data_IF_249992909400
#
_entry.id   IF_249992909400
#
_cell.length_a   1.000
_cell.length_b   1.000
_cell.length_c   1.000
_cell.angle_alpha   90.00
_cell.angle_beta   90.00
_cell.angle_gamma   90.00
#
_symmetry.space_group_name_H-M   'P 1'
#
loop_
_entity.id
_entity.type
_entity.pdbx_description
1 polymer ?
#
# COMPACT_ATOMS: atom_id res chain seq x y z
N UNK A 1 -22.44 2.95 11.94
CA UNK A 1 -21.50 2.33 11.80
C UNK A 1 -20.68 2.47 11.10
N UNK A 2 -19.69 3.42 10.86
CA UNK A 2 -19.24 4.15 9.31
C UNK A 2 -18.06 2.62 8.97
N UNK A 3 -17.89 3.04 7.96
CA UNK A 3 -16.55 1.95 7.11
C UNK A 3 -15.59 2.38 7.11
N UNK A 4 -14.71 2.85 8.41
CA UNK A 4 -12.95 3.64 7.91
C UNK A 4 -12.27 2.67 6.69
N UNK A 5 -12.42 4.04 6.26
CA UNK A 5 -10.92 3.62 5.26
C UNK A 5 -9.73 4.67 4.85
N UNK A 6 -8.52 3.65 5.00
CA UNK A 6 -7.63 4.65 5.59
C UNK A 6 -6.86 4.59 4.11
N UNK A 7 -5.97 5.99 3.87
CA UNK A 7 -4.70 6.49 3.41
C UNK A 7 -3.58 7.13 3.86
N UNK A 8 -2.48 6.92 3.45
CA UNK A 8 -0.91 7.36 3.82
C UNK A 8 -0.33 8.03 3.16
N UNK A 9 -0.07 9.71 3.45
CA UNK A 9 0.10 10.11 1.72
C UNK A 9 1.44 11.09 2.83
N UNK A 10 2.30 11.76 2.15
CA UNK A 10 3.19 12.90 1.87
C UNK A 10 2.33 14.30 1.33
N UNK A 11 2.96 15.32 1.19
CA UNK A 11 1.89 16.28 0.58
C UNK A 11 1.93 16.31 -0.92
N UNK A 12 3.02 15.94 -1.31
CA UNK A 12 3.50 15.67 -2.84
C UNK A 12 2.66 14.83 -3.22
N UNK A 13 2.12 13.54 -2.21
CA UNK A 13 0.92 12.44 -3.20
C UNK A 13 -0.49 12.83 -3.29
N UNK A 14 -1.01 14.35 -2.73
CA UNK A 14 -2.47 14.65 -2.61
C UNK A 14 -2.70 14.84 -3.48
N UNK A 15 -2.31 14.93 -5.14
CA UNK A 15 -2.72 15.44 -6.28
C UNK A 15 -3.69 13.36 -6.64
N UNK A 16 -2.56 12.71 -6.71
CA UNK A 16 -3.06 11.69 -6.86
C UNK A 16 -3.97 10.58 -5.97
N UNK A 17 -3.51 10.85 -4.31
CA UNK A 17 -4.97 10.97 -3.29
C UNK A 17 -6.12 11.28 -3.75
N UNK A 18 -5.93 12.80 -4.35
CA UNK A 18 -7.40 13.61 -4.41
C UNK A 18 -8.29 12.68 -5.93
N UNK A 19 -7.88 11.85 -6.38
CA UNK A 19 -7.97 10.91 -7.63
C UNK A 19 -8.84 9.60 -7.03
N UNK A 20 -8.05 9.30 -6.29
CA UNK A 20 -8.61 7.92 -5.63
C UNK A 20 -9.45 8.17 -4.85
N UNK A 21 -10.14 9.00 -3.93
CA UNK A 21 -11.00 10.41 -3.32
C UNK A 21 -11.91 10.15 -4.08
N UNK A 22 -11.87 10.99 -4.81
CA UNK A 22 -12.95 11.32 -5.86
C UNK A 22 -13.65 10.21 -6.71
N UNK A 23 -12.63 8.86 -6.95
CA UNK A 23 -13.27 7.87 -7.30
C UNK A 23 -13.64 7.26 -6.50
N UNK A 24 -13.55 6.90 -5.02
CA UNK A 24 -14.26 6.27 -4.15
C UNK A 24 -15.45 7.49 -3.95
N UNK A 25 -15.64 8.46 -3.97
CA UNK A 25 -16.86 9.46 -3.29
C UNK A 25 -17.80 9.04 -4.44
N UNK A 26 -17.44 8.94 -5.96
CA UNK A 26 -18.62 8.36 -6.81
C UNK A 26 -19.40 7.33 -6.99
N UNK A 27 -18.27 6.51 -6.54
CA UNK A 27 -18.81 4.49 -6.33
C UNK A 27 -19.38 4.35 -4.96
N UNK A 28 -19.30 5.20 -4.19
CA UNK A 28 -19.98 4.92 -2.74
C UNK A 28 -21.10 4.97 -2.72
N UNK A 29 -21.93 4.00 -1.71
CA UNK A 29 -23.29 3.54 -1.86
C UNK A 29 -23.78 4.24 -0.77
N UNK A 30 -24.66 5.61 -1.19
CA UNK A 30 -25.29 6.40 -0.20
C UNK A 30 -25.95 5.83 0.58
N UNK A 31 -26.16 4.28 1.21
CA UNK A 31 -26.76 3.70 2.27
C UNK A 31 -25.87 3.43 3.30
N UNK A 32 -24.71 3.29 2.73
CA UNK A 32 -23.43 3.32 3.59
C UNK A 32 -22.89 4.61 4.27
N UNK A 33 -22.28 4.87 5.12
CA UNK A 33 -21.75 5.61 6.15
C UNK A 33 -19.88 5.82 6.13
N UNK A 34 -19.48 5.84 5.07
CA UNK A 34 -17.35 6.13 4.87
C UNK A 34 -17.27 6.91 5.82
N UNK A 35 -15.93 7.00 6.44
CA UNK A 35 -15.36 7.79 7.27
C UNK A 35 -13.84 7.52 6.55
N UNK A 36 -13.45 8.41 5.77
CA UNK A 36 -12.02 8.45 4.78
C UNK A 36 -10.75 8.98 6.34
N UNK A 37 -9.73 8.28 6.01
CA UNK A 37 -8.81 9.06 7.04
C UNK A 37 -7.60 9.14 6.53
N UNK A 38 -7.37 10.52 6.10
CA UNK A 38 -5.71 10.42 5.95
C UNK A 38 -4.56 10.22 6.95
N UNK A 39 -3.88 9.76 7.07
CA UNK A 39 -2.68 9.51 7.87
C UNK A 39 -1.15 10.43 7.12
N UNK A 40 -0.97 11.49 7.67
CA UNK A 40 0.09 12.41 7.43
C UNK A 40 1.00 12.61 8.39
N UNK A 41 1.92 13.15 7.70
CA UNK A 41 3.24 14.12 8.73
C UNK A 41 3.25 16.04 8.49
N UNK A 42 2.94 15.87 6.96
CA UNK A 42 2.93 16.78 7.06
C UNK A 42 2.40 18.15 5.80
N UNK A 43 1.50 17.12 5.56
CA UNK A 43 0.00 17.41 4.94
C UNK A 43 -0.36 19.07 5.09
N UNK A 44 -0.17 19.93 3.76
CA UNK A 44 -0.56 21.42 3.67
C UNK A 44 -1.82 21.59 4.71
N UNK A 45 -2.29 22.76 4.84
CA UNK A 45 -3.96 23.18 5.11
C UNK A 45 -4.57 23.19 3.87
N UNK A 46 -3.82 24.03 2.92
CA UNK A 46 -4.46 23.93 1.85
C UNK A 46 -4.71 22.65 0.99
N UNK A 47 -3.99 21.52 1.22
CA UNK A 47 -4.22 20.24 0.55
C UNK A 47 -5.16 19.15 1.37
N UNK A 48 -5.23 19.82 2.70
CA UNK A 48 -6.44 19.07 3.75
C UNK A 48 -7.67 19.80 3.26
N UNK A 49 -7.69 21.44 3.14
CA UNK A 49 -9.35 21.52 3.01
C UNK A 49 -9.53 21.40 1.24
N UNK A 50 -8.76 20.78 0.45
CA UNK A 50 -8.82 20.96 -0.89
C UNK A 50 -9.36 18.81 -1.08
N UNK A 51 -8.52 18.03 -0.09
CA UNK A 51 -9.12 16.78 -0.36
C UNK A 51 -10.61 16.83 0.99
N UNK A 52 -10.75 17.40 1.83
CA UNK A 52 -11.69 17.55 2.62
C UNK A 52 -12.93 18.48 1.87
N UNK A 53 -12.81 18.90 0.45
CA UNK A 53 -14.22 19.48 -0.15
C UNK A 53 -14.39 18.63 -1.26
N UNK A 54 -14.20 16.97 -1.23
CA UNK A 54 -14.08 16.34 -2.21
C UNK A 54 -15.09 15.46 -1.59
N UNK A 55 -15.33 15.28 0.01
CA UNK A 55 -16.21 14.57 0.96
C UNK A 55 -17.54 14.96 0.08
N UNK A 56 -18.48 14.41 1.19
CA UNK A 56 -19.80 14.98 1.08
C UNK A 56 -20.85 14.38 2.23
N UNK A 57 -22.33 14.10 2.25
CA UNK A 57 -23.18 13.83 3.46
C UNK A 57 -22.61 12.29 4.04
N UNK A 58 -22.29 11.65 3.14
CA UNK A 58 -22.12 9.92 3.61
C UNK A 58 -20.59 9.25 3.43
N UNK A 59 -19.70 10.48 2.63
CA UNK A 59 -18.32 10.19 2.52
C UNK A 59 -17.59 11.68 3.33
N UNK A 60 -17.23 10.87 4.87
CA UNK A 60 -16.38 11.82 5.64
C UNK A 60 -14.92 11.81 5.20
N UNK A 61 -14.53 13.11 5.30
CA UNK A 61 -12.30 13.18 5.03
C UNK A 61 -12.39 13.75 6.69
N UNK A 62 -11.27 12.58 7.47
CA UNK A 62 -10.65 13.56 8.22
C UNK A 62 -8.75 13.06 7.98
N UNK A 63 -8.08 13.81 8.73
CA UNK A 63 -6.86 13.56 8.94
C UNK A 63 -6.04 13.49 10.43
N UNK A 64 -5.47 12.94 10.12
CA UNK A 64 -4.74 12.23 11.23
C UNK A 64 -3.02 12.50 11.24
N UNK A 65 -2.57 13.63 11.92
CA UNK A 65 -1.23 13.86 11.80
C UNK A 65 -0.04 12.57 12.78
N UNK A 66 0.91 12.19 12.17
CA UNK A 66 1.70 11.36 12.76
C UNK A 66 2.62 12.14 13.47
N UNK A 67 2.92 12.34 14.99
CA UNK A 67 3.38 13.42 15.75
C UNK A 67 4.99 12.40 15.39
N UNK A 68 6.34 13.19 15.03
CA UNK A 68 7.30 12.46 14.69
C UNK A 68 7.81 12.00 16.56
N UNK A 69 7.40 11.97 17.29
CA UNK A 69 7.43 11.27 18.76
C UNK A 69 6.49 9.75 18.63
N UNK A 70 6.02 9.63 17.96
CA UNK A 70 5.06 8.76 17.68
C UNK A 70 5.71 7.59 17.08
N UNK A 71 7.29 8.04 15.67
CA UNK A 71 8.15 7.31 15.25
C UNK A 71 9.43 7.47 16.05
N UNK A 72 9.59 8.09 16.43
CA UNK A 72 10.97 8.39 17.38
C UNK A 72 11.35 7.31 18.39
N UNK A 73 10.69 6.42 18.71
CA UNK A 73 11.70 5.27 19.40
C UNK A 73 12.29 4.51 18.28
N UNK A 74 11.38 4.32 16.92
CA UNK A 74 11.40 3.54 15.81
C UNK A 74 13.01 4.57 15.04
N UNK A 75 13.18 5.54 14.85
CA UNK A 75 14.04 6.40 14.60
C UNK A 75 15.55 6.74 15.65
N UNK A 76 15.41 6.51 16.81
CA UNK A 76 16.61 6.78 17.62
C UNK A 76 17.67 5.90 17.93
N UNK A 77 18.02 4.96 16.86
CA UNK A 77 18.97 3.86 17.07
C UNK A 77 19.80 4.02 15.72
N UNK A 78 21.20 4.00 16.22
CA UNK A 78 22.43 4.82 15.40
C UNK A 78 22.32 3.30 14.00
N UNK A 79 21.98 2.40 14.49
CA UNK A 79 21.81 1.03 13.35
C UNK A 79 20.95 1.47 12.29
N UNK A 80 19.29 2.30 12.60
CA UNK A 80 18.99 2.54 11.63
C UNK A 80 19.05 3.56 10.99
N UNK A 81 20.02 4.36 11.80
CA UNK A 81 20.41 5.87 10.86
C UNK A 81 21.47 5.40 9.19
N UNK A 82 21.38 4.19 9.22
CA UNK A 82 23.28 4.00 8.13
C UNK A 82 22.86 3.71 7.43
N UNK A 83 21.20 3.49 7.24
CA UNK A 83 20.44 3.15 5.74
C UNK A 83 18.85 4.33 5.78
N UNK A 84 18.93 5.19 7.06
CA UNK A 84 17.53 5.95 7.08
C UNK A 84 17.87 7.53 6.10
N UNK A 85 17.40 7.19 4.56
CA UNK A 85 16.63 8.78 4.54
C UNK A 85 15.11 8.92 5.08
N UNK A 86 14.34 9.64 5.49
CA UNK A 86 13.45 9.95 6.24
C UNK A 86 12.11 9.00 5.74
N UNK A 87 12.40 8.49 4.64
CA UNK A 87 11.59 7.18 3.79
C UNK A 87 10.91 6.52 3.82
N UNK A 88 11.51 6.03 5.87
CA UNK A 88 11.33 4.72 6.56
C UNK A 88 10.13 4.56 6.53
N UNK A 89 9.47 5.47 7.40
CA UNK A 89 8.48 4.74 8.35
C UNK A 89 7.25 5.33 7.75
N UNK A 90 7.12 6.04 6.73
CA UNK A 90 5.58 6.46 6.00
C UNK A 90 5.54 5.12 5.30
N UNK A 91 6.09 4.61 5.09
CA UNK A 91 5.95 3.40 4.40
C UNK A 91 5.01 1.84 5.47
N UNK A 92 5.21 2.20 6.26
CA UNK A 92 4.91 1.29 7.49
C UNK A 92 3.40 2.13 8.16
N UNK A 93 3.15 2.91 8.22
CA UNK A 93 1.95 3.24 8.69
C UNK A 93 0.76 2.77 8.51
N UNK A 94 0.50 1.89 7.61
CA UNK A 94 -0.47 1.03 7.66
C UNK A 94 -0.47 -0.02 8.18
N UNK A 95 0.57 -0.61 8.45
CA UNK A 95 0.38 -1.65 10.07
C UNK A 95 0.16 -1.16 11.48
N UNK A 96 0.29 -0.24 11.79
CA UNK A 96 -0.25 0.81 12.69
C UNK A 96 -1.61 0.98 13.02
N UNK A 97 -2.66 0.79 11.78
CA UNK A 97 -3.72 1.64 12.18
C UNK A 97 -4.90 0.66 12.95
N UNK A 98 -4.33 -0.84 13.29
CA UNK A 98 -5.26 -1.49 14.37
C UNK A 98 -4.70 -1.01 15.49
N UNK A 99 -3.74 -0.12 15.73
CA UNK A 99 -3.67 -0.15 17.29
C UNK A 99 -3.91 1.35 17.81
N UNK A 100 -3.09 2.45 16.31
CA UNK A 100 -3.78 3.58 16.37
C UNK A 100 -5.50 4.00 16.45
N UNK A 101 -5.81 3.58 16.13
CA UNK A 101 -7.84 3.19 15.83
C UNK A 101 -8.56 2.21 16.82
N UNK A 102 -7.99 1.82 17.52
CA UNK A 102 -8.93 0.85 18.27
C UNK A 102 -10.43 0.88 18.39
N UNK A 103 -11.05 2.37 18.43
CA UNK A 103 -12.69 2.16 17.93
C UNK A 103 -12.82 0.92 16.69
N UNK A 104 -11.92 0.57 15.53
CA UNK A 104 -12.44 -0.30 14.69
C UNK A 104 -11.67 -1.74 15.08
N UNK A 105 -12.77 -2.84 14.57
CA UNK A 105 -12.19 -4.13 14.66
C UNK A 105 -12.22 -4.93 12.96
N UNK A 106 -13.25 -3.72 12.29
CA UNK A 106 -12.04 -3.96 10.62
C UNK A 106 -11.62 -2.38 10.53
N UNK A 107 -10.40 -2.64 9.57
CA UNK A 107 -10.74 -1.34 8.93
C UNK A 107 -10.02 -1.82 7.42
N UNK A 108 -10.43 -0.60 6.40
CA UNK A 108 -9.68 -0.55 4.90
C UNK A 108 -8.28 -0.03 4.98
N UNK A 109 -7.49 -0.23 4.24
CA UNK A 109 -6.64 0.73 4.07
C UNK A 109 -6.10 0.27 2.19
N UNK A 110 -5.68 1.64 1.96
CA UNK A 110 -5.46 2.07 0.11
C UNK A 110 -4.44 2.60 -0.19
N UNK A 111 -3.70 2.56 -0.61
CA UNK A 111 -2.82 3.47 -1.58
C UNK A 111 -3.19 4.19 -2.18
N UNK A 112 -2.21 5.68 -2.21
CA UNK A 112 -3.05 6.57 -2.93
C UNK A 112 -3.07 6.45 -4.33
N UNK A 113 -2.04 5.80 -4.81
CA UNK A 113 -2.09 5.76 -6.37
C UNK A 113 -3.08 4.95 -7.36
N UNK A 114 -4.32 4.37 -6.60
CA UNK A 114 -5.69 4.08 -6.62
C UNK A 114 -6.66 4.65 -7.36
N UNK A 115 -7.37 3.67 -8.12
CA UNK A 115 -9.07 3.93 -8.45
C UNK A 115 -10.08 3.36 -8.03
N UNK A 116 -10.59 3.88 -7.49
CA UNK A 116 -11.93 3.06 -6.67
C UNK A 116 -13.24 3.11 -8.03
N UNK A 117 -13.37 1.86 -8.30
CA UNK A 117 -14.24 1.97 -9.38
C UNK A 117 -15.46 0.78 -9.33
N UNK A 118 -15.65 0.53 -7.89
CA UNK A 118 -17.02 -0.40 -7.32
C UNK A 118 -17.27 0.49 -5.58
N UNK A 119 -18.15 -0.39 -5.49
CA UNK A 119 -18.32 0.37 -4.02
C UNK A 119 -17.41 -0.61 -2.70
N UNK A 120 -16.69 0.31 -2.19
CA UNK A 120 -15.65 -0.46 -1.09
C UNK A 120 -16.43 -1.00 -0.05
N UNK A 121 -17.43 -0.57 0.23
CA UNK A 121 -18.26 -1.39 0.93
C UNK A 121 -18.18 -2.70 0.70
N UNK A 122 -18.60 -3.32 -0.31
CA UNK A 122 -18.26 -4.43 -0.47
C UNK A 122 -16.87 -5.70 -0.19
N UNK A 123 -16.27 -4.61 -0.41
CA UNK A 123 -14.35 -4.98 0.08
C UNK A 123 -14.42 -4.94 1.35
N UNK A 124 -15.41 -4.03 2.41
CA UNK A 124 -15.45 -4.16 3.91
C UNK A 124 -15.95 -4.87 4.27
N UNK A 125 -17.41 -5.89 3.99
CA UNK A 125 -17.98 -6.46 4.02
C UNK A 125 -17.42 -8.13 3.46
N UNK A 126 -16.21 -8.17 2.87
CA UNK A 126 -15.47 -9.39 3.53
C UNK A 126 -15.22 -10.02 4.27
N UNK A 127 -15.96 -11.55 4.86
CA UNK A 127 -15.48 -12.15 5.59
C UNK A 127 -14.10 -12.96 5.97
N UNK A 128 -13.95 -11.93 6.59
CA UNK A 128 -12.11 -12.40 7.05
C UNK A 128 -11.52 -13.52 8.34
N UNK A 129 -12.61 -14.06 8.85
CA UNK A 129 -12.65 -15.39 9.55
C UNK A 129 -11.85 -15.23 11.31
N UNK A 130 -10.50 -16.10 11.10
CA UNK A 130 -9.56 -16.12 11.68
C UNK A 130 -8.26 -15.70 11.30
N UNK A 131 -8.66 -14.86 9.67
CA UNK A 131 -7.10 -14.00 8.94
C UNK A 131 -6.96 -13.59 9.93
N UNK A 132 -5.51 -12.65 9.50
CA UNK A 132 -5.25 -11.63 9.84
C UNK A 132 -5.59 -10.46 9.19
N UNK A 133 -5.68 -10.38 7.95
CA UNK A 133 -5.88 -9.52 7.00
C UNK A 133 -6.90 -10.12 5.35
N UNK A 134 -7.11 -9.52 4.85
CA UNK A 134 -7.36 -9.91 3.35
C UNK A 134 -6.56 -8.65 2.22
N UNK A 135 -6.08 -9.57 1.42
CA UNK A 135 -5.04 -8.74 0.20
C UNK A 135 -4.97 -10.03 -0.98
N UNK A 136 -4.64 -9.24 -1.93
CA UNK A 136 -4.73 -9.59 -3.47
C UNK A 136 -3.17 -9.80 -3.73
N UNK A 137 -3.18 -11.07 -4.28
CA UNK A 137 -2.09 -11.49 -4.56
C UNK A 137 -0.82 -10.57 -5.69
N UNK A 138 0.16 -10.22 -5.27
CA UNK A 138 0.59 -8.88 -6.57
C UNK A 138 0.84 -9.76 -7.76
N UNK A 139 -0.09 -9.46 -8.92
CA UNK A 139 0.21 -9.70 -10.05
C UNK A 139 1.34 -9.32 -10.78
N UNK A 140 1.71 -7.83 -10.57
CA UNK A 140 2.79 -7.10 -11.17
C UNK A 140 3.84 -7.96 -11.52
N UNK A 141 4.22 -8.82 -10.02
CA UNK A 141 5.60 -9.38 -9.72
C UNK A 141 5.72 -10.32 -10.61
N UNK A 142 4.35 -11.23 -10.76
CA UNK A 142 4.58 -12.32 -11.24
C UNK A 142 5.25 -13.29 -12.66
N UNK A 143 5.77 -12.05 -13.33
CA UNK A 143 6.57 -12.39 -14.88
C UNK A 143 8.13 -11.65 -14.81
N UNK A 144 8.40 -11.26 -13.49
CA UNK A 144 9.54 -10.78 -13.43
C UNK A 144 10.24 -12.35 -12.78
N UNK A 145 11.06 -12.88 -13.57
CA UNK A 145 11.55 -13.54 -12.68
C UNK A 145 12.57 -13.65 -11.58
N UNK A 146 13.56 -12.21 -11.43
CA UNK A 146 14.11 -12.29 -10.19
C UNK A 146 13.35 -12.23 -9.27
N UNK A 147 11.76 -11.45 -9.41
CA UNK A 147 10.71 -10.95 -8.01
C UNK A 147 10.46 -12.43 -7.68
N UNK A 148 10.01 -13.23 -8.86
CA UNK A 148 9.98 -14.72 -8.32
C UNK A 148 10.76 -15.53 -7.56
N UNK A 149 11.88 -15.23 -8.32
CA UNK A 149 13.34 -15.71 -7.54
C UNK A 149 13.55 -15.46 -6.06
N UNK A 150 13.56 -13.95 -5.66
CA UNK A 150 13.70 -13.40 -4.61
C UNK A 150 12.54 -14.02 -3.68
N UNK A 151 11.24 -13.88 -3.85
CA UNK A 151 10.23 -14.08 -2.89
C UNK A 151 10.56 -15.67 -2.36
N UNK A 152 11.01 -16.48 -3.49
CA UNK A 152 11.20 -17.68 -3.31
C UNK A 152 12.21 -18.18 -2.05
N UNK A 153 13.41 -17.26 -2.44
CA UNK A 153 15.05 -17.62 -2.19
C UNK A 153 15.31 -16.59 -0.68
N UNK A 154 14.48 -15.61 -0.86
CA UNK A 154 14.57 -14.33 0.65
C UNK A 154 13.48 -14.63 1.51
N UNK A 155 11.72 -14.24 1.18
CA UNK A 155 11.06 -14.18 2.11
C UNK A 155 11.26 -16.45 2.62
N UNK A 156 11.37 -17.06 1.41
CA UNK A 156 10.79 -18.34 1.52
C UNK A 156 9.39 -18.70 1.57
N UNK A 157 8.81 -18.15 1.10
CA UNK A 157 7.28 -17.78 0.28
C UNK A 157 6.70 -18.57 -0.73
N UNK A 158 5.21 -19.04 -1.41
CA UNK A 158 4.95 -18.97 -2.78
C UNK A 158 4.75 -17.91 -3.59
N UNK A 159 5.69 -17.70 -4.46
CA UNK A 159 5.12 -16.12 -4.69
C UNK A 159 3.69 -16.12 -5.74
N UNK A 160 3.17 -17.15 -5.60
CA UNK A 160 1.41 -16.77 -6.53
C UNK A 160 0.95 -16.54 -5.22
N UNK A 161 1.15 -16.64 -4.03
CA UNK A 161 0.38 -16.40 -2.60
C UNK A 161 0.74 -15.12 -2.37
N UNK A 162 1.95 -14.54 -2.81
CA UNK A 162 2.48 -12.95 -2.17
C UNK A 162 1.83 -11.91 -2.39
N UNK A 163 1.28 -11.56 -1.60
CA UNK A 163 0.18 -10.53 -1.46
C UNK A 163 1.13 -9.31 -1.95
N UNK A 164 -0.16 -7.99 -2.36
CA UNK A 164 0.52 -6.99 -2.33
C UNK A 164 0.02 -5.91 -0.91
N UNK A 165 1.00 -5.10 -0.64
CA UNK A 165 0.14 -4.48 0.53
C UNK A 165 -0.25 -3.36 0.35
N UNK A 166 -0.45 -2.43 -1.02
CA UNK A 166 -1.36 -0.91 -1.63
C UNK A 166 -2.91 -1.59 -1.29
N UNK A 167 -3.33 -2.30 -1.09
CA UNK A 167 -4.92 -2.75 -0.55
C UNK A 167 -4.95 -3.63 0.53
N UNK A 168 -5.33 -3.44 1.43
CA UNK A 168 -5.66 -4.04 2.48
C UNK A 168 -7.29 -4.38 3.56
N UNK A 169 -7.23 -5.56 3.81
CA UNK A 169 -8.67 -5.18 4.54
C UNK A 169 -8.40 -5.73 5.80
N UNK A 170 -8.09 -5.05 6.71
CA UNK A 170 -7.35 -5.23 8.14
C UNK A 170 -8.31 -6.10 9.26
N UNK A 171 -8.15 -7.35 9.79
CA UNK A 171 -8.58 -7.56 10.89
C UNK A 171 -8.29 -6.99 12.36
N UNK A 172 -8.52 -5.57 12.29
CA UNK A 172 -8.33 -4.67 13.32
C UNK A 172 -7.71 -5.66 14.74
N UNK A 173 -9.12 -6.21 15.21
CA UNK A 173 -9.25 -6.67 16.34
C UNK A 173 -8.42 -7.80 16.88
N UNK A 174 -8.14 -8.74 15.29
CA UNK A 174 -7.11 -9.61 15.92
C UNK A 174 -5.76 -9.49 15.68
N UNK A 175 -5.34 -8.18 14.76
CA UNK A 175 -4.30 -8.11 14.63
C UNK A 175 -3.73 -6.94 16.41
N UNK A 176 -4.58 -6.83 17.06
CA UNK A 176 -4.50 -6.55 18.31
C UNK A 176 -4.40 -7.72 18.76
N UNK A 177 -5.63 -8.51 19.09
CA UNK A 177 -5.45 -9.74 19.89
C UNK A 177 -3.85 -10.57 20.17
N UNK A 178 -3.84 -10.19 19.06
CA UNK A 178 -2.31 -11.44 18.38
C UNK A 178 -1.10 -10.39 18.60
N UNK A 179 -0.88 -9.31 19.20
CA UNK A 179 -0.12 -8.45 19.32
C UNK A 179 0.52 -8.62 18.12
N UNK A 180 0.27 -7.99 16.82
CA UNK A 180 0.89 -8.54 15.76
C UNK A 180 1.98 -7.10 15.63
N UNK A 181 1.76 -5.73 15.87
CA UNK A 181 2.78 -4.56 16.35
C UNK A 181 3.39 -4.86 16.73
N UNK A 182 3.39 -5.82 17.55
CA UNK A 182 4.84 -5.67 18.96
C UNK A 182 5.49 -6.60 18.13
N UNK A 183 4.96 -7.24 17.78
CA UNK A 183 6.06 -9.00 16.91
C UNK A 183 6.68 -8.21 15.60
N UNK A 184 6.06 -7.23 15.06
CA UNK A 184 6.65 -6.78 13.54
C UNK A 184 8.04 -5.41 13.96
N UNK A 185 7.63 -5.13 15.23
CA UNK A 185 8.79 -4.03 15.92
C UNK A 185 9.91 -4.95 16.17
N UNK A 186 9.45 -6.22 16.71
CA UNK A 186 11.04 -7.25 17.58
C UNK A 186 11.72 -7.56 16.41
N UNK A 187 11.14 -7.76 15.31
CA UNK A 187 11.63 -8.44 14.38
C UNK A 187 12.32 -7.04 13.39
N UNK A 188 11.73 -5.57 13.42
CA UNK A 188 12.29 -5.23 12.64
C UNK A 188 14.15 -4.35 13.51
N UNK A 189 13.45 -4.45 14.70
CA UNK A 189 14.41 -4.24 15.99
C UNK A 189 15.78 -5.56 16.05
N UNK A 190 15.26 -6.73 15.72
CA UNK A 190 16.71 -7.63 15.70
C UNK A 190 17.17 -7.93 14.42
N UNK A 191 16.19 -7.65 13.45
CA UNK A 191 17.39 -8.47 12.46
C UNK A 191 17.49 -7.46 10.87
N UNK A 192 16.71 -6.21 11.59
CA UNK A 192 16.78 -5.43 10.16
C UNK A 192 16.99 -5.74 8.84
N UNK A 193 16.03 -6.77 8.36
CA UNK A 193 15.40 -7.64 7.35
C UNK A 193 16.19 -6.47 5.82
N UNK A 194 17.05 -6.81 5.01
CA UNK A 194 16.93 -6.10 4.11
C UNK A 194 15.66 -6.54 2.39
N UNK A 195 15.34 -5.93 2.70
CA UNK A 195 13.92 -6.31 1.85
C UNK A 195 13.54 -5.36 0.65
N UNK A 196 13.30 -6.02 -0.40
CA UNK A 196 12.70 -4.79 -1.82
C UNK A 196 11.81 -3.84 -1.56
N UNK A 197 10.50 -5.11 -0.99
CA UNK A 197 9.13 -4.14 -0.83
C UNK A 197 9.04 -4.60 1.24
N UNK A 198 9.39 -3.76 1.71
CA UNK A 198 9.52 -3.75 3.15
C UNK A 198 8.34 -4.00 4.23
N UNK A 199 7.10 -2.88 3.96
CA UNK A 199 5.92 -3.72 4.54
C UNK A 199 5.55 -4.81 3.85
N UNK A 200 5.32 -4.91 2.68
CA UNK A 200 4.78 -5.74 2.08
C UNK A 200 5.58 -7.56 2.28
N UNK A 201 6.91 -7.55 2.57
CA UNK A 201 7.46 -8.74 2.91
C UNK A 201 7.29 -9.01 4.74
N UNK A 202 7.10 -8.00 5.11
CA UNK A 202 6.55 -8.44 7.10
C UNK A 202 5.11 -8.39 6.83
N UNK A 203 4.60 -8.04 6.01
CA UNK A 203 2.84 -8.85 6.05
C UNK A 203 2.74 -10.18 5.54
N UNK A 204 3.44 -10.51 4.82
CA UNK A 204 3.51 -11.55 4.14
C UNK A 204 4.22 -12.86 4.74
N UNK A 205 5.56 -12.52 5.56
CA UNK A 205 6.12 -12.83 6.47
C UNK A 205 5.16 -13.53 7.80
N UNK A 206 4.68 -12.46 8.33
CA UNK A 206 4.13 -12.64 9.60
C UNK A 206 2.84 -13.09 9.54
N UNK A 207 1.69 -12.54 8.52
CA UNK A 207 0.82 -13.51 8.22
C UNK A 207 0.81 -14.40 7.40
N UNK A 208 1.59 -15.11 7.27
CA UNK A 208 1.90 -16.38 6.10
C UNK A 208 0.84 -17.61 7.19
N UNK A 209 0.21 -18.15 6.20
CA UNK A 209 -1.06 -19.37 6.74
C UNK A 209 -2.00 -18.01 7.65
N UNK A 210 -2.65 -17.19 7.83
CA UNK A 210 -3.65 -16.18 8.13
C UNK A 210 -3.55 -15.05 6.94
N UNK A 211 -3.39 -15.41 5.74
CA UNK A 211 -3.89 -13.79 4.83
C UNK A 211 -5.11 -14.28 3.74
N UNK A 212 -6.31 -13.73 3.51
CA UNK A 212 -7.31 -14.11 3.03
C UNK A 212 -6.94 -13.54 1.99
N UNK A 213 -6.74 -14.56 0.88
CA UNK A 213 -6.83 -13.81 -0.81
C UNK A 213 -8.03 -13.95 -1.35
N UNK A 214 -8.19 -12.50 -1.99
CA UNK A 214 -9.03 -11.45 -2.09
C UNK A 214 -9.05 -11.76 -3.70
N UNK A 215 -10.25 -11.65 -4.44
CA UNK A 215 -10.67 -11.62 -5.18
C UNK A 215 -10.17 -10.63 -6.37
N UNK A 216 -8.86 -11.04 -7.25
CA UNK A 216 -7.95 -9.76 -7.73
C UNK A 216 -8.71 -8.50 -9.05
N UNK A 217 -10.22 -8.51 -8.81
CA UNK A 217 -10.46 -7.13 -9.34
C UNK A 217 -10.22 -6.26 -8.02
N UNK A 218 -10.27 -6.36 -6.82
CA UNK A 218 -9.80 -5.25 -5.46
C UNK A 218 -8.55 -4.92 -5.75
N UNK A 219 -7.48 -5.23 -6.75
CA UNK A 219 -6.04 -5.07 -6.21
C UNK A 219 -5.74 -5.32 -7.93
N UNK A 220 -6.84 -4.12 -8.86
CA UNK A 220 -6.55 -4.53 -10.49
C UNK A 220 -5.13 -3.56 -11.00
N UNK A 221 -4.08 -4.47 -11.29
CA UNK A 221 -2.54 -3.55 -11.28
C UNK A 221 -2.10 -3.36 -13.04
N UNK A 222 -1.89 -2.18 -13.49
CA UNK A 222 -1.44 -2.69 -15.04
C UNK A 222 -0.31 -3.56 -15.12
N UNK A 223 -0.25 -4.19 -16.29
CA UNK A 223 0.55 -5.32 -16.46
C UNK A 223 0.84 -5.62 -18.23
N UNK A 224 1.87 -5.32 -18.37
CA UNK A 224 2.14 -5.23 -19.84
C UNK A 224 2.25 -7.16 -20.66
N UNK A 225 2.36 -7.71 -19.94
CA UNK A 225 2.20 -9.40 -20.25
C UNK A 225 0.73 -10.10 -19.69
N UNK A 226 -0.26 -9.26 -19.33
CA UNK A 226 -1.59 -9.76 -19.63
C UNK A 226 -2.66 -8.89 -19.71
N UNK A 227 -3.83 -9.54 -20.37
CA UNK A 227 -4.89 -8.27 -20.29
C UNK A 227 -5.59 -7.88 -19.71
N UNK A 228 -6.39 -6.66 -19.24
CA UNK A 228 -6.97 -5.84 -18.92
C UNK A 228 -8.10 -7.09 -17.73
N UNK A 229 -8.39 -6.94 -16.38
CA UNK A 229 -9.20 -7.24 -15.97
C UNK A 229 -10.91 -7.25 -15.95
N UNK A 230 -11.73 -7.62 -16.31
CA UNK A 230 -12.98 -7.64 -16.69
C UNK A 230 -13.35 -6.55 -15.54
N UNK A 231 -14.13 -4.99 -15.53
CA UNK A 231 -14.93 -5.02 -14.09
C UNK A 231 -13.71 -4.89 -13.43
N UNK A 232 -12.99 -4.12 -13.19
CA UNK A 232 -12.17 -4.27 -11.82
C UNK A 232 -13.00 -3.56 -10.84
N UNK A 233 -12.73 -3.64 -9.38
CA UNK A 233 -13.26 -2.84 -8.29
C UNK A 233 -12.12 -1.77 -7.41
N UNK A 234 -11.29 -1.81 -7.65
CA UNK A 234 -10.14 -1.02 -6.94
C UNK A 234 -8.84 -1.24 -8.27
N UNK A 235 -8.34 -0.59 -9.18
CA UNK A 235 -7.27 -0.07 -10.22
C UNK A 235 -6.35 0.09 -9.19
N UNK A 236 -4.74 -0.48 -8.73
CA UNK A 236 -3.88 -0.23 -8.40
C UNK A 236 -2.86 0.47 -9.28
N UNK A 237 -2.65 1.52 -9.66
CA UNK A 237 -1.36 2.09 -10.43
C UNK A 237 -0.15 1.64 -9.49
N UNK A 238 0.36 0.61 -9.55
CA UNK A 238 1.44 0.28 -8.59
C UNK A 238 2.90 0.46 -9.19
N UNK A 239 4.13 0.24 -8.74
CA UNK A 239 5.12 0.32 -9.06
C UNK A 239 5.10 1.20 -10.29
N UNK A 240 5.37 1.05 -11.60
CA UNK A 240 5.96 1.67 -13.12
C UNK A 240 5.18 2.11 -13.61
N UNK A 241 3.32 1.83 -13.43
CA UNK A 241 2.91 2.28 -14.92
C UNK A 241 1.86 3.28 -14.23
N UNK A 242 2.20 4.66 -14.09
CA UNK A 242 1.83 5.58 -13.39
C UNK A 242 1.12 6.28 -14.90
N UNK A 243 0.26 6.61 -14.54
CA UNK A 243 -0.81 6.98 -16.28
C UNK A 243 -0.77 8.58 -16.32
N UNK A 244 0.26 9.27 -15.09
CA UNK A 244 0.40 10.75 -15.29
C UNK A 244 1.89 10.71 -15.35
N UNK A 245 2.53 9.94 -16.11
CA UNK A 245 4.03 9.75 -16.55
C UNK A 245 4.22 9.45 -17.50
N UNK A 246 2.90 8.19 -17.66
CA UNK A 246 3.04 7.31 -19.42
C UNK A 246 1.85 6.96 -19.74
N UNK A 247 2.22 7.14 -21.54
CA UNK A 247 1.22 6.83 -22.63
C UNK A 247 0.40 5.75 -22.69
N UNK A 248 -0.79 5.66 -22.92
CA UNK A 248 -1.30 3.89 -22.54
C UNK A 248 -0.68 3.15 -22.10
N UNK A 249 -1.13 3.60 -20.79
CA UNK A 249 -1.10 2.44 -19.37
C UNK A 249 -2.58 2.03 -19.66
N UNK A 250 -2.50 0.84 -19.18
CA UNK A 250 -3.67 0.12 -19.02
C UNK A 250 -4.25 0.41 -17.81
N UNK A 251 -6.16 0.50 -18.22
CA UNK A 251 -6.91 1.08 -16.89
C UNK A 251 -6.30 2.69 -17.01
N UNK A 252 -5.71 3.45 -17.95
CA UNK A 252 -5.53 5.20 -17.66
C UNK A 252 -6.88 5.92 -17.70
N UNK A 253 -7.97 5.57 -18.34
CA UNK A 253 -9.12 6.38 -18.74
C UNK A 253 -9.71 6.23 -17.92
N UNK A 254 -9.60 5.45 -16.49
CA UNK A 254 -10.33 5.09 -15.33
C UNK A 254 -9.63 6.36 -14.43
N UNK A 255 -8.27 6.65 -14.43
CA UNK A 255 -7.65 7.65 -13.35
C UNK A 255 -8.05 9.08 -14.38
N UNK A 256 -8.09 9.02 -15.79
CA UNK A 256 -7.84 10.64 -15.84
C UNK A 256 -9.77 10.98 -15.94
N UNK A 257 -10.77 10.06 -15.96
CA UNK A 257 -11.85 10.30 -15.43
C UNK A 257 -12.07 10.79 -14.37
N UNK A 258 -11.66 10.51 -13.44
CA UNK A 258 -11.98 11.03 -12.39
C UNK A 258 -10.79 12.15 -11.77
N UNK A 259 -9.84 12.14 -12.26
CA UNK A 259 -8.82 13.59 -12.33
C UNK A 259 -9.30 15.11 -12.54
N UNK A 260 -10.01 14.32 -13.98
CA UNK A 260 -10.66 15.98 -14.61
C UNK A 260 -11.77 16.48 -13.53
N UNK A 261 -12.09 16.09 -12.25
CA UNK A 261 -13.19 16.33 -11.21
C UNK A 261 -12.43 16.60 -10.02
N UNK A 262 -11.15 16.67 -10.26
CA UNK A 262 -10.54 17.31 -9.12
C UNK A 262 -9.68 18.54 -9.40
N UNK A 263 -9.39 19.60 -8.39
CA UNK A 263 -8.36 20.75 -8.62
C UNK A 263 -7.13 20.21 -8.91
N UNK A 264 -6.41 19.14 -9.34
CA UNK A 264 -5.06 18.76 -9.85
C UNK A 264 -5.01 18.58 -11.52
N UNK A 265 -6.70 18.40 -11.64
CA UNK A 265 -6.13 18.31 -13.36
C UNK A 265 -5.27 18.69 -14.44
N UNK A 266 -4.96 20.04 -14.05
CA UNK A 266 -3.90 20.38 -14.89
C UNK A 266 -2.61 20.33 -14.60
N UNK A 267 -2.43 20.30 -12.71
CA UNK A 267 -1.25 20.08 -12.52
C UNK A 267 -0.69 18.54 -13.24
N UNK A 268 -1.74 17.61 -12.96
CA UNK A 268 -1.46 15.79 -13.25
C UNK A 268 -1.64 15.81 -14.58
N UNK A 269 -2.24 16.74 -15.30
CA UNK A 269 -2.01 16.98 -17.08
C UNK A 269 -0.51 17.30 -17.60
N UNK A 270 -0.01 18.54 -17.03
CA UNK A 270 1.08 19.18 -16.89
C UNK A 270 2.31 18.03 -16.43
N UNK A 271 2.06 17.13 -15.59
CA UNK A 271 2.99 16.35 -15.12
C UNK A 271 3.29 15.18 -16.28
N UNK A 272 1.91 14.94 -17.26
CA UNK A 272 2.53 13.67 -17.95
C UNK A 272 3.08 14.46 -19.45
N UNK A 273 2.53 15.86 -19.38
CA UNK A 273 3.19 16.33 -20.87
C UNK A 273 4.51 16.83 -20.60
N UNK A 274 4.99 16.86 -19.21
CA UNK A 274 6.46 17.61 -18.83
C UNK A 274 7.38 16.38 -18.71
N UNK A 275 6.79 15.17 -18.13
CA UNK A 275 7.77 13.94 -17.61
C UNK A 275 8.82 13.47 -19.01
N UNK A 276 9.56 13.79 -18.93
CA UNK A 276 11.13 13.83 -20.00
C UNK A 276 11.28 11.81 -20.22
N UNK A 277 11.80 11.63 -21.50
CA UNK A 277 11.97 10.83 -21.87
C UNK A 277 13.14 10.07 -21.42
N UNK A 278 13.79 10.84 -20.55
CA UNK A 278 15.06 10.21 -19.39
C UNK A 278 14.47 9.91 -18.50
N UNK A 279 13.68 10.65 -17.68
CA UNK A 279 13.12 10.48 -16.81
C UNK A 279 11.97 9.33 -16.77
N UNK A 280 11.26 8.96 -17.45
CA UNK A 280 10.67 7.95 -18.34
C UNK A 280 11.62 6.64 -18.22
N UNK A 281 12.63 6.48 -18.96
CA UNK A 281 14.01 4.91 -18.62
C UNK A 281 14.31 4.92 -17.71
N UNK A 282 14.45 6.45 -16.55
CA UNK A 282 14.96 6.32 -15.21
C UNK A 282 14.02 5.21 -14.26
N UNK A 283 12.44 5.26 -14.51
CA UNK A 283 11.44 5.29 -14.34
C UNK A 283 11.12 3.34 -14.50
N UNK A 284 11.53 3.38 -15.52
CA UNK A 284 11.66 2.06 -16.28
C UNK A 284 13.05 1.40 -15.30
N UNK A 285 13.80 1.81 -15.29
CA UNK A 285 14.92 0.72 -14.92
C UNK A 285 14.95 0.87 -13.59
N UNK A 286 13.77 1.48 -12.66
CA UNK A 286 13.95 1.71 -11.06
C UNK A 286 13.92 0.36 -10.56
N UNK A 287 13.14 -0.85 -11.73
CA UNK A 287 13.31 -2.23 -11.37
C UNK A 287 14.29 -2.63 -11.53
N UNK A 288 15.02 -2.50 -12.68
CA UNK A 288 16.35 -3.35 -12.81
C UNK A 288 17.17 -3.16 -11.28
N UNK A 289 17.05 -1.78 -10.64
CA UNK A 289 17.92 -1.55 -9.72
C UNK A 289 17.05 -2.03 -8.25
N UNK A 290 16.10 -1.72 -8.12
CA UNK A 290 15.08 -2.75 -7.34
C UNK A 290 15.64 -4.43 -7.23
N UNK A 291 15.62 -4.97 -8.50
CA UNK A 291 15.98 -6.29 -8.56
C UNK A 291 17.58 -6.31 -8.23
N UNK A 292 18.41 -5.63 -8.58
CA UNK A 292 20.28 -5.75 -7.95
C UNK A 292 20.06 -6.05 -6.51
N UNK A 293 19.07 -5.72 -5.87
CA UNK A 293 19.32 -6.07 -4.08
C UNK A 293 18.77 -7.64 -4.45
N UNK A 294 17.92 -8.41 -4.94
CA UNK A 294 18.22 -9.84 -4.73
C UNK A 294 19.07 -10.50 -4.95
N UNK A 295 20.49 -10.15 -5.58
CA UNK A 295 21.36 -10.72 -5.54
C UNK A 295 22.26 -10.64 -4.33
N UNK A 296 22.22 -9.48 -3.37
CA UNK A 296 22.77 -9.25 -1.73
C UNK A 296 21.86 -9.50 -0.83
N UNK A 297 20.27 -9.67 -0.70
CA UNK A 297 19.49 -10.31 -0.22
C UNK A 297 19.49 -11.44 0.08
N UNK A 298 19.50 -12.27 -1.14
CA UNK A 298 19.71 -13.69 -1.15
C UNK A 298 20.96 -14.14 -0.20
N UNK A 299 21.87 -13.34 -0.30
CA UNK A 299 23.62 -13.85 0.64
C UNK A 299 23.51 -13.50 1.97
N UNK A 300 22.13 -12.74 2.01
CA UNK A 300 22.18 -12.09 3.91
C UNK A 300 22.36 -13.15 5.03
N UNK A 301 23.10 -13.64 5.69
CA UNK A 301 22.70 -14.26 6.68
C UNK A 301 21.85 -14.26 8.08
N UNK A 302 21.13 -13.15 7.41
CA UNK A 302 20.10 -12.75 8.49
C UNK A 302 18.55 -12.29 7.79
N UNK A 303 18.71 -12.53 6.53
CA UNK A 303 17.27 -12.62 5.58
C UNK A 303 16.30 -13.86 6.06
N UNK A 304 15.47 -13.50 5.73
CA UNK A 304 14.06 -14.26 6.59
C UNK A 304 13.91 -15.71 6.35
N UNK A 305 14.72 -16.68 5.16
CA UNK A 305 14.83 -17.93 5.25
C UNK A 305 15.92 -18.42 6.37
N UNK A 306 17.02 -17.56 6.76
CA UNK A 306 17.91 -18.02 7.13
C UNK A 306 17.50 -17.93 8.88
N UNK A 307 16.88 -16.52 8.76
CA UNK A 307 16.64 -16.31 10.23
C UNK A 307 15.36 -17.52 10.58
N UNK A 308 14.15 -18.15 10.04
CA UNK A 308 13.28 -19.32 10.05
C UNK A 308 14.01 -20.50 10.06
N UNK A 309 15.28 -20.82 9.22
CA UNK A 309 16.33 -21.89 9.65
C UNK A 309 16.64 -21.65 10.84
N UNK A 310 17.16 -20.75 12.00
CA UNK A 310 17.67 -20.91 12.96
C UNK A 310 16.34 -21.16 14.26
N UNK A 311 15.08 -21.17 13.74
CA UNK A 311 13.57 -21.70 14.20
C UNK A 311 13.74 -20.49 15.22
N UNK A 312 13.18 -19.02 14.46
CA UNK A 312 12.71 -18.08 15.11
C UNK A 312 11.79 -18.33 14.83
N UNK A 313 10.16 -17.48 15.70
CA UNK A 313 9.20 -17.69 15.07
C UNK A 313 9.04 -15.91 14.46
N UNK A 314 8.64 -16.34 13.62
CA UNK A 314 8.12 -15.22 12.21
C UNK A 314 7.11 -15.04 12.48
N UNK A 315 5.95 -16.29 11.95
CA UNK A 315 4.59 -16.28 11.89
C UNK A 315 3.73 -16.13 13.08
N UNK A 316 2.69 -15.24 13.09
CA UNK A 316 1.56 -15.12 14.25
C UNK A 316 0.52 -16.25 14.49
#
# INVERSE_FOLDING_TARGET
MTIPVFYSISDDFTKYAAVSLNSLVKNSNPENDYTVIFLNQDLSKEHEDQLAALGNDHVHVEFFHIDEKLVKPIQDRKENYLRADFFTMSIFYRLFIPDLFPQYDKAIYIDSDTVVTDDIAKLYNTELGNNLFGACTDSSIQYVDKMVKYIKDVPDLDPKKYINSGMLVLNSKAFRDEGFIAHFMDLLEKYHFDCIAPDQDYLNEIGDGRILHLDPRWDAMPNENTEPLPNPGLIHYNLFFKPWHFDNVQYQDYFWKYAKETPFYEELRAELDNYTDEERSEDRAKLDHMLEKEDSTVVDPNNWAHVKAKGERIKL
#
